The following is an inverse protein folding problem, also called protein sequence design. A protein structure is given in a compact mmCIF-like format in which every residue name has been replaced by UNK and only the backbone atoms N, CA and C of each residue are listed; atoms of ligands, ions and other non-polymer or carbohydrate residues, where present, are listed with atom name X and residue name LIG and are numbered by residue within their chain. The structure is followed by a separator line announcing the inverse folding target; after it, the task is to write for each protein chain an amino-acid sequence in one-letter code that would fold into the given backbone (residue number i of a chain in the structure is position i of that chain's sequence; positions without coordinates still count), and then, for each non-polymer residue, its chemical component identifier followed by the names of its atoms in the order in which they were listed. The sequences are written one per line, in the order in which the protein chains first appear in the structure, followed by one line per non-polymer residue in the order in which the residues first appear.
data_IF_490247317996
#
_entry.id   IF_490247317996
#
_cell.length_a   1.000
_cell.length_b   1.000
_cell.length_c   1.000
_cell.angle_alpha   90.00
_cell.angle_beta   90.00
_cell.angle_gamma   90.00
#
_symmetry.space_group_name_H-M   'P 1'
#
loop_
_entity.id
_entity.type
_entity.pdbx_description
1 polymer ?
#
# COMPACT_ATOMS: atom_id res chain seq x y z
N UNK A 1 22.62 21.38 4.51
CA UNK A 1 22.26 21.51 5.59
C UNK A 1 21.23 21.92 6.44
N UNK A 2 20.05 21.39 6.60
CA UNK A 2 19.01 21.29 6.71
C UNK A 2 18.90 21.10 8.43
N UNK A 3 19.06 23.07 9.00
CA UNK A 3 18.81 23.01 10.24
C UNK A 3 17.50 22.60 10.57
N UNK A 4 16.96 21.64 10.91
CA UNK A 4 15.41 21.07 11.34
C UNK A 4 14.97 22.05 11.39
N UNK A 5 13.77 22.66 10.88
CA UNK A 5 12.96 23.61 11.32
C UNK A 5 12.16 22.98 12.81
N UNK A 6 11.88 23.53 13.75
CA UNK A 6 11.11 22.56 14.83
C UNK A 6 9.83 22.68 13.84
N UNK A 7 8.94 21.40 14.17
CA UNK A 7 7.33 21.62 13.67
C UNK A 7 6.90 22.69 14.75
N UNK A 8 5.59 23.22 14.33
CA UNK A 8 5.19 23.95 15.32
C UNK A 8 4.46 23.34 15.95
N UNK A 9 4.56 24.20 17.58
CA UNK A 9 4.02 22.96 19.02
C UNK A 9 2.77 22.47 19.02
N UNK A 10 1.76 22.66 17.96
CA UNK A 10 0.75 21.78 17.49
C UNK A 10 0.98 20.37 17.31
N UNK A 11 2.40 20.32 16.48
CA UNK A 11 2.41 18.97 14.89
C UNK A 11 3.00 18.38 16.45
N UNK A 12 3.52 18.35 17.07
CA UNK A 12 4.99 18.25 18.16
C UNK A 12 3.64 17.30 19.42
N UNK A 13 2.49 18.04 19.86
CA UNK A 13 1.07 16.98 20.59
C UNK A 13 0.60 16.15 19.74
N UNK A 14 0.46 16.31 18.50
CA UNK A 14 -0.06 15.67 18.04
C UNK A 14 0.59 13.67 17.98
N UNK A 15 1.86 14.09 17.20
CA UNK A 15 3.01 13.58 17.26
C UNK A 15 3.17 12.72 18.31
N UNK A 16 3.39 13.37 19.70
CA UNK A 16 3.29 12.81 21.04
C UNK A 16 2.19 11.97 21.10
N UNK A 17 0.78 12.48 21.18
CA UNK A 17 -0.22 11.30 21.00
C UNK A 17 -0.31 10.00 20.24
N UNK A 18 0.04 10.43 18.57
CA UNK A 18 0.42 9.38 17.77
C UNK A 18 1.07 8.23 18.24
N UNK A 19 2.42 8.75 19.26
CA UNK A 19 3.45 7.70 19.59
C UNK A 19 2.91 6.91 20.93
N UNK A 20 2.14 7.81 21.69
CA UNK A 20 1.26 6.81 22.68
C UNK A 20 0.12 5.85 22.10
N UNK A 21 -0.66 6.12 21.20
CA UNK A 21 -1.50 5.50 20.33
C UNK A 21 -0.72 4.50 19.63
N UNK A 22 -0.01 4.30 19.00
CA UNK A 22 0.87 3.36 18.32
C UNK A 22 1.65 2.38 19.20
N UNK A 23 1.74 2.80 20.57
CA UNK A 23 2.66 1.70 21.55
C UNK A 23 1.20 0.94 22.47
N UNK A 24 0.19 1.34 22.60
CA UNK A 24 -1.10 1.56 23.10
C UNK A 24 -1.72 0.09 22.19
N UNK A 25 -1.78 0.57 21.08
CA UNK A 25 -1.71 -0.62 20.32
C UNK A 25 -1.25 -1.66 20.05
N UNK A 26 0.01 -2.14 20.44
CA UNK A 26 1.07 -2.89 20.58
C UNK A 26 2.09 -2.83 19.60
N UNK A 27 2.00 -2.10 18.48
CA UNK A 27 3.70 -1.59 17.95
C UNK A 27 4.45 -1.32 19.09
N UNK A 28 5.78 -1.85 18.16
CA UNK A 28 7.59 -1.54 19.31
C UNK A 28 7.98 -1.44 18.52
N UNK A 29 8.58 -0.26 19.14
CA UNK A 29 9.49 1.17 18.34
C UNK A 29 11.36 0.52 18.92
N UNK A 30 11.90 -0.31 18.50
CA UNK A 30 13.32 -0.67 18.57
C UNK A 30 13.98 0.30 18.33
N UNK A 31 14.28 1.15 19.04
CA UNK A 31 15.87 2.12 18.67
C UNK A 31 15.65 3.15 17.49
N UNK A 32 14.36 2.98 17.28
CA UNK A 32 14.05 3.99 16.57
C UNK A 32 12.99 5.63 17.36
N UNK A 33 12.53 6.52 16.27
CA UNK A 33 11.12 7.48 16.57
C UNK A 33 10.81 7.59 15.56
N UNK A 34 9.51 8.42 15.41
CA UNK A 34 9.00 9.17 14.66
C UNK A 34 9.26 10.65 15.03
N UNK A 35 10.00 11.98 13.99
CA UNK A 35 10.27 13.14 14.08
C UNK A 35 9.59 14.08 12.87
N UNK A 36 9.85 15.08 13.24
CA UNK A 36 9.61 16.50 12.13
C UNK A 36 11.03 16.39 10.97
N UNK A 37 10.72 16.21 9.97
CA UNK A 37 11.74 16.00 8.90
C UNK A 37 11.53 17.17 8.14
N UNK A 38 11.87 18.56 8.55
CA UNK A 38 11.96 19.48 7.47
C UNK A 38 10.58 19.52 6.25
N UNK A 39 11.11 19.92 5.40
CA UNK A 39 9.69 19.87 4.12
C UNK A 39 9.83 18.84 3.51
N UNK A 40 9.80 17.74 4.43
CA UNK A 40 8.92 16.27 3.87
C UNK A 40 8.36 15.51 4.96
N UNK A 41 7.44 16.66 5.80
CA UNK A 41 7.30 16.10 7.02
C UNK A 41 7.64 15.40 8.35
N UNK A 42 7.09 14.61 8.29
CA UNK A 42 7.50 13.44 9.42
C UNK A 42 8.82 12.27 8.78
N UNK A 43 8.94 11.61 9.58
CA UNK A 43 10.64 10.80 9.07
C UNK A 43 11.10 9.74 10.59
N UNK A 44 10.61 8.82 9.84
CA UNK A 44 11.74 7.48 11.35
C UNK A 44 13.34 7.40 11.13
N UNK A 45 13.36 7.69 12.87
CA UNK A 45 14.56 8.42 12.79
C UNK A 45 15.35 7.38 13.95
N UNK A 46 16.79 6.84 13.59
CA UNK A 46 17.34 6.20 15.16
C UNK A 46 17.71 6.57 15.72
N UNK A 47 17.18 6.12 17.16
CA UNK A 47 17.22 6.55 18.42
C UNK A 47 18.86 6.39 19.34
N UNK A 48 19.29 4.89 18.96
CA UNK A 48 20.41 4.66 19.74
C UNK A 48 21.59 4.18 18.20
N UNK A 49 23.07 4.04 18.78
CA UNK A 49 23.76 2.94 17.83
C UNK A 49 23.49 1.70 17.21
N UNK A 50 23.07 0.73 17.81
CA UNK A 50 22.38 -0.39 17.79
C UNK A 50 21.22 -0.10 17.92
N UNK A 51 20.41 0.69 16.91
CA UNK A 51 18.76 0.74 16.99
C UNK A 51 18.33 -0.31 16.51
N UNK A 52 18.64 -1.23 15.66
CA UNK A 52 18.55 -2.35 15.24
C UNK A 52 18.81 -3.66 16.60
N UNK A 53 18.11 -4.20 17.02
CA UNK A 53 18.19 -5.29 18.15
C UNK A 53 19.16 -6.04 17.59
N UNK A 54 20.04 -7.30 17.54
CA UNK A 54 20.60 -8.31 17.40
C UNK A 54 19.93 -9.05 16.17
N UNK A 55 18.53 -9.02 15.64
CA UNK A 55 17.72 -9.30 14.62
C UNK A 55 17.69 -8.29 13.67
N UNK A 56 18.46 -6.99 13.56
CA UNK A 56 18.13 -5.99 12.73
C UNK A 56 16.61 -5.03 13.13
N UNK A 57 16.05 -5.64 13.99
CA UNK A 57 14.50 -4.95 13.40
C UNK A 57 14.86 -3.69 14.50
N UNK A 58 13.78 -3.13 13.93
CA UNK A 58 13.80 -1.42 14.35
C UNK A 58 12.46 -1.05 14.56
N UNK A 59 11.31 -1.60 14.16
CA UNK A 59 9.88 -1.32 14.51
C UNK A 59 9.41 -2.66 14.15
N UNK A 60 7.95 -3.51 14.72
CA UNK A 60 7.39 -3.95 14.59
C UNK A 60 5.95 -3.58 14.66
N UNK A 61 5.16 -3.68 13.48
CA UNK A 61 3.71 -3.21 13.94
C UNK A 61 2.54 -4.35 13.78
N UNK A 62 1.92 -4.60 14.54
CA UNK A 62 0.67 -5.62 14.48
C UNK A 62 -0.08 -5.48 12.87
N UNK A 63 -0.42 -6.32 12.41
CA UNK A 63 -1.20 -6.55 10.81
C UNK A 63 -2.40 -5.76 11.59
N UNK A 64 -3.46 -6.36 12.69
CA UNK A 64 -4.66 -5.72 12.73
C UNK A 64 -4.34 -4.22 12.99
N UNK A 65 -3.42 -3.57 12.73
CA UNK A 65 -3.48 -2.04 12.44
C UNK A 65 -2.82 -1.50 11.66
N UNK A 66 -2.95 -2.23 10.61
CA UNK A 66 -2.60 -2.05 9.37
C UNK A 66 -4.04 -1.56 8.45
N UNK A 67 -4.23 -0.77 7.94
CA UNK A 67 -5.41 -0.05 6.95
C UNK A 67 -5.08 -0.56 5.79
N UNK A 68 -5.68 -1.85 5.53
CA UNK A 68 -5.87 -2.75 4.66
C UNK A 68 -7.02 -2.96 4.00
N UNK A 69 -7.55 -3.45 2.67
CA UNK A 69 -8.93 -3.60 2.28
C UNK A 69 -10.07 -5.03 3.14
N UNK A 70 -8.98 -5.62 3.03
CA UNK A 70 -10.04 -6.95 4.48
C UNK A 70 -10.14 -6.27 5.50
N UNK A 71 -9.02 -5.51 6.13
CA UNK A 71 -9.08 -5.12 7.28
C UNK A 71 -10.87 -4.17 7.27
N UNK A 72 -10.85 -3.17 6.47
CA UNK A 72 -11.77 -2.37 5.93
C UNK A 72 -13.06 -3.19 6.09
N UNK A 73 -13.08 -4.44 5.52
CA UNK A 73 -14.25 -5.23 5.17
C UNK A 73 -14.09 -5.94 6.26
N UNK A 74 -13.33 -6.16 7.85
CA UNK A 74 -13.43 -6.84 8.89
C UNK A 74 -13.79 -5.80 9.57
N UNK A 75 -13.70 -4.57 9.62
CA UNK A 75 -14.16 -3.51 10.24
C UNK A 75 -15.63 -3.59 11.01
N UNK A 76 -15.88 -3.48 12.54
CA UNK A 76 -17.49 -3.56 13.39
C UNK A 76 -18.34 -2.69 12.69
N UNK A 77 -18.14 -1.53 12.50
CA UNK A 77 -18.29 -0.17 12.30
C UNK A 77 -18.97 -0.44 10.74
N UNK A 78 -18.16 -0.22 9.44
CA UNK A 78 -17.94 0.01 8.48
C UNK A 78 -18.26 -0.92 7.34
N UNK A 79 -17.44 -2.31 8.14
CA UNK A 79 -17.63 -3.56 7.19
C UNK A 79 -18.74 -3.90 6.47
N UNK A 80 -19.68 -4.12 7.43
CA UNK A 80 -20.97 -4.58 7.42
C UNK A 80 -21.29 -3.97 5.44
N UNK A 81 -21.16 -2.91 5.31
CA UNK A 81 -21.73 -2.09 4.34
C UNK A 81 -20.87 -1.93 3.05
N UNK A 82 -19.13 -2.26 3.77
CA UNK A 82 -18.09 -2.46 3.01
C UNK A 82 -18.21 -3.26 2.00
N UNK A 83 -18.42 -4.76 2.97
CA UNK A 83 -18.57 -6.07 2.27
C UNK A 83 -19.60 -6.07 1.16
N UNK A 84 -20.67 -5.40 1.18
CA UNK A 84 -21.91 -5.37 0.32
C UNK A 84 -21.39 -4.85 -0.79
N UNK A 85 -21.08 -3.74 -0.85
CA UNK A 85 -20.19 -2.94 -1.79
C UNK A 85 -19.18 -3.52 -2.86
N UNK A 86 -18.75 -4.16 -1.95
CA UNK A 86 -16.99 -5.29 -2.58
C UNK A 86 -18.00 -6.09 -3.41
N UNK A 87 -18.50 -6.99 -2.65
CA UNK A 87 -19.39 -8.14 -3.43
C UNK A 87 -20.17 -7.92 -4.30
N UNK A 88 -20.95 -6.65 -4.78
CA UNK A 88 -21.88 -6.22 -6.15
C UNK A 88 -20.55 -5.65 -6.96
N UNK A 89 -19.13 -5.80 -6.75
CA UNK A 89 -18.39 -5.01 -7.42
C UNK A 89 -18.68 -3.74 -7.51
N UNK A 90 -19.25 -2.96 -6.98
CA UNK A 90 -19.18 -1.18 -6.35
C UNK A 90 -18.13 -0.82 -5.82
N UNK A 91 -17.12 -1.47 -5.77
CA UNK A 91 -15.53 -0.89 -5.17
C UNK A 91 -14.55 -1.82 -4.74
N UNK A 92 -13.90 -1.59 -5.64
CA UNK A 92 -12.46 -2.24 -5.69
C UNK A 92 -11.51 -1.82 -3.94
N UNK A 93 -10.42 -2.73 -3.84
CA UNK A 93 -9.37 -2.77 -2.97
C UNK A 93 -9.19 -1.59 -2.79
N UNK A 94 -8.43 -0.92 -3.30
CA UNK A 94 -8.21 0.97 -3.66
C UNK A 94 -9.34 1.84 -3.03
N UNK A 95 -10.66 1.75 -3.79
CA UNK A 95 -11.63 2.55 -3.05
C UNK A 95 -12.02 2.38 -1.91
N UNK A 96 -11.78 1.01 -1.19
CA UNK A 96 -12.06 0.37 -0.29
C UNK A 96 -11.46 1.27 0.95
N UNK A 97 -10.03 1.49 0.86
CA UNK A 97 -9.05 1.96 1.80
C UNK A 97 -9.39 3.56 1.69
N UNK A 98 -9.50 4.13 0.40
CA UNK A 98 -9.57 5.60 0.72
C UNK A 98 -11.02 5.79 1.36
N UNK A 99 -12.36 5.30 1.09
CA UNK A 99 -13.31 5.60 2.01
C UNK A 99 -13.41 5.38 2.96
N UNK A 100 -12.66 4.46 4.02
CA UNK A 100 -12.54 3.94 5.25
C UNK A 100 -11.40 5.55 5.47
N UNK A 101 -10.65 5.91 5.02
CA UNK A 101 -9.87 6.69 5.00
C UNK A 101 -10.56 8.05 5.33
N UNK A 102 -10.99 8.36 4.89
CA UNK A 102 -12.31 9.78 4.79
C UNK A 102 -13.34 9.59 5.37
N UNK A 103 -13.87 8.24 5.93
CA UNK A 103 -14.86 8.70 6.76
C UNK A 103 -14.43 8.39 8.37
N UNK A 104 -13.31 7.62 8.73
CA UNK A 104 -12.35 8.06 9.69
C UNK A 104 -11.80 9.22 10.36
N UNK A 105 -11.36 9.85 9.04
CA UNK A 105 -10.88 11.60 9.29
C UNK A 105 -11.90 12.35 9.54
N UNK A 106 -13.18 12.06 9.22
CA UNK A 106 -14.37 12.95 9.26
C UNK A 106 -15.33 12.48 10.39
N UNK A 107 -15.22 11.38 10.82
CA UNK A 107 -15.87 11.22 12.50
C UNK A 107 -15.06 11.34 13.85
N UNK A 108 -16.09 12.50 14.30
CA UNK A 108 -15.40 12.96 15.53
C UNK A 108 -14.58 11.85 16.61
N UNK A 109 -15.37 10.77 16.92
CA UNK A 109 -15.25 9.92 17.86
C UNK A 109 -14.39 8.24 16.96
N UNK A 110 -13.88 8.90 15.95
CA UNK A 110 -12.78 7.81 15.47
C UNK A 110 -11.61 7.34 16.36
N UNK A 111 -11.62 6.20 16.41
CA UNK A 111 -10.35 5.67 17.31
C UNK A 111 -8.87 5.96 16.54
N UNK A 112 -9.10 6.13 14.96
CA UNK A 112 -7.91 6.46 14.31
C UNK A 112 -7.02 7.73 14.14
N UNK A 113 -7.98 8.14 15.03
CA UNK A 113 -7.75 10.05 15.09
C UNK A 113 -6.33 10.54 15.44
N UNK A 114 -5.45 9.78 16.54
CA UNK A 114 -4.15 9.85 16.83
C UNK A 114 -3.28 9.38 15.69
N UNK A 115 -4.09 9.12 14.63
CA UNK A 115 -2.78 8.32 13.49
C UNK A 115 -3.21 9.41 12.20
N UNK A 116 -4.37 9.54 11.87
CA UNK A 116 -5.32 10.67 10.74
C UNK A 116 -4.95 11.90 11.31
N UNK A 117 -4.47 12.31 12.44
CA UNK A 117 -4.29 13.79 12.88
C UNK A 117 -2.63 14.21 12.58
N UNK A 118 -2.05 13.23 12.36
CA UNK A 118 -0.53 13.39 12.41
C UNK A 118 0.08 13.25 11.00
N UNK A 119 -1.02 12.41 9.71
CA UNK A 119 -0.89 12.24 8.42
C UNK A 119 -1.20 14.10 7.43
N UNK A 120 -0.03 14.39 6.49
CA UNK A 120 -0.06 15.43 5.75
C UNK A 120 -1.65 15.59 5.56
N UNK A 121 -2.14 17.12 5.25
CA UNK A 121 -3.09 17.83 5.02
C UNK A 121 -2.86 18.14 3.59
N UNK A 122 -2.16 18.59 3.05
CA UNK A 122 -1.50 18.71 1.66
C UNK A 122 -0.24 18.42 1.07
N UNK A 123 0.07 18.18 -0.59
CA UNK A 123 0.59 16.78 -0.92
C UNK A 123 1.33 18.14 -1.80
N UNK A 124 2.25 17.83 -2.30
CA UNK A 124 3.18 18.32 -3.59
C UNK A 124 2.84 17.31 -5.11
N UNK A 125 2.28 16.82 -4.89
CA UNK A 125 1.67 15.68 -6.31
C UNK A 125 0.64 16.84 -7.44
N UNK A 126 1.09 16.35 -8.30
CA UNK A 126 0.42 16.95 -9.81
C UNK A 126 -1.38 17.48 -9.63
N UNK A 127 -1.83 16.23 -8.64
CA UNK A 127 -3.18 16.85 -8.68
C UNK A 127 -3.78 17.49 -7.56
N UNK A 128 -2.34 18.15 -6.87
CA UNK A 128 -2.76 19.46 -5.97
C UNK A 128 -2.09 20.62 -6.71
N UNK A 129 -1.95 20.80 -7.98
CA UNK A 129 -1.62 21.92 -8.69
C UNK A 129 -2.01 23.10 -8.53
N UNK A 130 -2.22 23.93 -8.20
CA UNK A 130 -3.04 25.55 -8.75
C UNK A 130 -3.20 25.75 -10.08
N UNK A 131 -3.21 26.61 -10.40
CA UNK A 131 -3.27 27.11 -12.17
C UNK A 131 -1.71 27.64 -12.50
N UNK A 132 -1.39 28.34 -11.91
CA UNK A 132 0.19 28.83 -11.75
C UNK A 132 1.02 27.68 -11.72
N UNK A 133 1.10 26.72 -11.06
CA UNK A 133 1.78 25.38 -10.91
C UNK A 133 1.40 24.51 -12.14
N UNK A 134 0.42 24.46 -12.33
CA UNK A 134 0.06 23.48 -13.44
C UNK A 134 0.45 24.05 -14.92
N UNK A 135 0.06 25.61 -14.72
CA UNK A 135 0.60 26.23 -16.16
C UNK A 135 2.40 25.99 -16.69
N UNK A 136 3.19 26.10 -15.59
CA UNK A 136 4.70 25.44 -15.65
C UNK A 136 5.26 24.14 -15.93
N UNK A 137 4.02 23.09 -16.29
CA UNK A 137 4.09 22.01 -16.61
C UNK A 137 3.60 21.94 -18.39
N UNK A 138 3.11 22.71 -18.48
CA UNK A 138 1.75 22.63 -19.69
C UNK A 138 3.10 22.65 -20.70
N UNK A 139 2.23 21.20 -21.79
CA UNK A 139 2.88 20.82 -22.85
C UNK A 139 3.39 19.24 -22.44
N UNK A 140 3.71 19.14 -21.23
CA UNK A 140 4.53 17.93 -20.59
C UNK A 140 3.41 16.52 -20.49
N UNK A 141 4.30 15.43 -20.87
CA UNK A 141 3.27 14.26 -20.21
C UNK A 141 2.50 14.23 -18.86
N UNK A 142 2.73 14.66 -17.67
CA UNK A 142 2.55 15.12 -16.88
C UNK A 142 1.53 16.08 -16.80
N UNK A 143 1.82 17.30 -17.54
CA UNK A 143 0.44 17.85 -17.50
C UNK A 143 -0.74 17.28 -18.11
N UNK A 144 -0.79 16.45 -18.98
CA UNK A 144 -2.00 15.73 -19.68
C UNK A 144 -2.34 14.79 -18.82
N UNK A 145 -1.62 14.01 -18.04
CA UNK A 145 -2.06 13.25 -17.25
C UNK A 145 -2.91 13.54 -16.22
N UNK A 146 -2.09 14.68 -15.57
CA UNK A 146 -2.81 15.54 -14.32
C UNK A 146 -4.34 16.27 -14.40
N UNK A 147 -4.41 16.68 -15.64
CA UNK A 147 -5.60 17.50 -15.66
C UNK A 147 -7.00 16.11 -16.27
N UNK A 148 -6.40 15.06 -16.85
CA UNK A 148 -7.44 13.61 -17.01
C UNK A 148 -7.23 13.08 -15.83
N UNK A 149 -6.68 13.21 -14.45
CA UNK A 149 -6.60 12.55 -13.29
C UNK A 149 -7.37 13.14 -12.56
N UNK A 150 -7.45 14.64 -12.38
CA UNK A 150 -7.88 15.34 -11.95
C UNK A 150 -9.60 15.68 -12.48
N UNK A 151 -9.68 15.00 -13.40
CA UNK A 151 -11.12 15.19 -14.03
C UNK A 151 -12.10 13.60 -13.23
N UNK A 152 -11.26 12.98 -13.63
CA UNK A 152 -11.26 11.44 -13.33
C UNK A 152 -12.01 11.35 -12.34
N UNK A 153 -11.16 12.07 -10.99
CA UNK A 153 -11.53 11.82 -9.35
C UNK A 153 -12.62 12.39 -9.29
N UNK A 154 -12.57 13.81 -10.42
CA UNK A 154 -13.77 14.71 -9.31
C UNK A 154 -15.14 13.96 -10.20
N UNK A 155 -15.29 13.35 -10.90
CA UNK A 155 -15.92 12.39 -11.60
C UNK A 155 -16.98 11.40 -11.23
N UNK A 156 -15.73 10.53 -10.37
CA UNK A 156 -16.04 9.30 -9.49
C UNK A 156 -16.40 10.09 -7.75
N UNK A 157 -15.83 10.98 -7.42
CA UNK A 157 -15.95 11.81 -6.23
C UNK A 157 -17.83 12.12 -6.47
N UNK A 158 -18.19 12.54 -7.33
CA UNK A 158 -19.73 13.24 -7.61
C UNK A 158 -20.78 12.21 -8.08
N UNK A 159 -20.00 11.23 -8.93
CA UNK A 159 -20.69 9.56 -9.23
C UNK A 159 -21.11 9.16 -8.23
N UNK A 160 -20.08 8.40 -7.33
CA UNK A 160 -19.90 7.43 -5.92
C UNK A 160 -19.47 7.99 -4.52
N UNK A 161 -18.33 8.39 -4.96
CA UNK A 161 -17.49 8.43 -3.65
C UNK A 161 -18.31 9.15 -2.66
N UNK A 162 -19.12 10.67 -2.89
CA UNK A 162 -19.71 11.56 -1.94
C UNK A 162 -21.14 10.75 -1.23
N UNK A 163 -21.41 10.09 -1.96
CA UNK A 163 -22.92 9.23 -1.23
C UNK A 163 -22.31 8.40 -0.33
N UNK A 164 -21.12 7.59 -1.37
CA UNK A 164 -20.88 6.40 -0.10
C UNK A 164 -20.27 6.51 1.18
N UNK A 165 -19.59 7.82 1.48
CA UNK A 165 -18.75 8.60 2.60
C UNK A 165 -20.03 8.53 3.48
N UNK A 166 -21.21 9.64 3.19
CA UNK A 166 -22.03 10.74 4.08
C UNK A 166 -22.63 8.98 4.67
N UNK A 167 -23.27 7.77 3.95
CA UNK A 167 -23.60 6.59 4.01
C UNK A 167 -22.87 6.12 5.68
N UNK A 168 -21.73 6.37 5.19
CA UNK A 168 -20.71 5.63 6.28
C UNK A 168 -20.57 6.25 7.41
N UNK A 169 -20.85 7.95 7.31
CA UNK A 169 -20.26 8.47 8.42
C UNK A 169 -22.06 8.34 9.44
N UNK A 170 -23.08 7.77 8.60
CA UNK A 170 -24.66 8.23 9.37
C UNK A 170 -24.67 7.16 9.85
N UNK A 171 -23.90 6.07 10.25
CA UNK A 171 -23.84 4.70 10.52
C UNK A 171 -23.79 5.07 12.53
N UNK A 172 -23.34 6.14 12.21
CA UNK A 172 -23.03 6.58 13.91
C UNK A 172 -24.06 8.13 14.00
N UNK A 173 -24.75 8.69 15.02
CA UNK A 173 -25.66 9.88 15.05
C UNK A 173 -24.39 11.08 15.04
N UNK A 174 -23.08 10.85 15.81
CA UNK A 174 -21.84 11.95 15.53
C UNK A 174 -21.24 12.17 13.98
N UNK A 175 -22.05 11.39 12.86
CA UNK A 175 -21.05 12.08 11.71
C UNK A 175 -22.22 12.41 10.83
N UNK A 176 -23.63 12.35 11.00
CA UNK A 176 -24.71 12.59 10.56
C UNK A 176 -24.62 14.31 10.37
N UNK A 177 -24.65 15.07 10.89
CA UNK A 177 -24.17 16.25 10.29
C UNK A 177 -22.98 17.37 9.49
N UNK A 178 -22.01 15.96 9.10
CA UNK A 178 -21.02 16.01 8.61
C UNK A 178 -21.09 16.22 7.07
N UNK A 179 -20.39 17.55 6.47
CA UNK A 179 -20.31 17.54 5.02
C UNK A 179 -19.54 16.88 4.31
N UNK A 180 -19.21 16.30 3.78
CA UNK A 180 -18.46 15.27 2.35
C UNK A 180 -17.70 16.07 1.59
N UNK A 181 -17.02 16.49 1.09
CA UNK A 181 -16.35 17.37 0.33
C UNK A 181 -15.49 16.88 -0.52
N UNK A 182 -14.78 17.22 -1.90
CA UNK A 182 -14.15 16.96 -2.80
C UNK A 182 -13.00 16.74 -2.13
N UNK A 183 -12.16 17.96 -1.69
CA UNK A 183 -10.73 17.88 -0.95
C UNK A 183 -10.60 16.66 0.34
N UNK A 184 -11.53 15.84 0.97
CA UNK A 184 -11.59 15.06 1.37
C UNK A 184 -11.29 13.81 0.61
N UNK A 185 -11.54 13.93 -0.63
CA UNK A 185 -11.65 12.63 -1.65
C UNK A 185 -9.87 12.47 -1.63
N UNK A 186 -9.61 14.05 -2.17
CA UNK A 186 -8.36 14.43 -3.21
C UNK A 186 -7.41 13.89 -2.20
N UNK A 187 -7.86 14.37 -0.98
CA UNK A 187 -6.55 14.02 0.64
C UNK A 187 -6.76 12.48 0.49
N UNK A 188 -7.66 11.56 0.79
CA UNK A 188 -7.74 10.13 0.70
C UNK A 188 -7.19 9.32 -0.45
N UNK A 189 -7.08 10.10 -1.57
CA UNK A 189 -6.24 9.28 -2.89
C UNK A 189 -4.73 9.91 -2.38
N UNK A 190 -4.78 11.11 -1.95
CA UNK A 190 -3.17 11.44 -2.19
C UNK A 190 -2.45 10.41 -0.65
N UNK A 191 -3.01 10.55 0.25
CA UNK A 191 -2.75 9.67 1.48
C UNK A 191 -1.88 7.90 0.89
N UNK A 192 -3.58 7.42 0.12
CA UNK A 192 -2.66 6.28 -0.70
C UNK A 192 -1.72 6.16 -1.24
N UNK A 193 -2.17 6.70 -2.19
CA UNK A 193 -0.73 6.73 -3.67
C UNK A 193 0.66 7.30 -2.49
N UNK A 194 0.70 7.85 -1.74
CA UNK A 194 1.57 8.34 -1.37
C UNK A 194 2.57 7.65 0.02
N UNK A 195 1.84 6.60 0.66
CA UNK A 195 1.93 5.97 2.15
C UNK A 195 1.23 4.79 1.82
N UNK A 196 0.70 4.00 0.80
CA UNK A 196 0.23 2.64 0.90
C UNK A 196 1.37 1.81 0.58
N UNK A 197 1.90 0.41 0.72
CA UNK A 197 2.80 -0.06 1.63
C UNK A 197 2.22 -1.64 0.65
N UNK A 198 3.62 -2.16 0.23
CA UNK A 198 2.80 -3.61 -0.41
C UNK A 198 3.28 -4.38 0.83
N UNK A 199 2.02 -5.26 1.02
CA UNK A 199 2.39 -5.39 2.40
C UNK A 199 1.86 -7.15 2.31
N UNK A 200 3.34 -8.14 2.88
CA UNK A 200 3.05 -9.62 2.37
C UNK A 200 2.17 -10.38 3.23
N UNK A 201 0.85 -10.47 3.05
CA UNK A 201 0.40 -11.32 3.91
C UNK A 201 -0.12 -12.59 4.06
N UNK A 202 0.15 -13.35 5.00
CA UNK A 202 0.19 -14.59 5.41
C UNK A 202 -1.34 -15.14 4.52
N UNK A 203 -1.58 -15.90 4.08
CA UNK A 203 -3.33 -16.60 2.86
C UNK A 203 -3.72 -16.86 4.22
N UNK A 204 -3.56 -16.98 5.59
CA UNK A 204 -4.24 -17.36 6.64
C UNK A 204 -5.29 -16.12 7.42
N UNK A 205 -4.33 -14.53 7.20
CA UNK A 205 -4.74 -13.71 7.10
C UNK A 205 -5.76 -12.99 6.96
N UNK A 206 -5.75 -13.28 5.19
CA UNK A 206 -6.56 -12.96 4.18
C UNK A 206 -7.92 -13.65 4.23
N UNK A 207 -7.57 -14.93 4.44
CA UNK A 207 -8.78 -15.98 3.94
C UNK A 207 -8.90 -16.44 5.64
N UNK A 208 -9.47 -16.06 6.60
CA UNK A 208 -9.97 -16.55 7.84
C UNK A 208 -10.69 -18.01 7.71
N UNK A 209 -10.80 -19.12 8.02
CA UNK A 209 -11.60 -20.36 7.76
C UNK A 209 -11.46 -21.16 6.80
N UNK A 210 -10.86 -21.23 6.15
CA UNK A 210 -10.60 -21.65 4.68
C UNK A 210 -9.80 -22.78 4.88
N UNK A 211 -8.93 -22.96 6.01
CA UNK A 211 -7.89 -24.21 6.51
C UNK A 211 -8.62 -25.36 7.24
N UNK A 212 -9.85 -25.35 7.95
CA UNK A 212 -10.80 -26.15 8.52
C UNK A 212 -11.40 -27.16 7.90
N UNK A 213 -11.27 -27.27 5.92
CA UNK A 213 -11.58 -27.89 5.18
C UNK A 213 -11.05 -29.35 5.01
N UNK A 214 -9.93 -29.56 5.40
CA UNK A 214 -9.03 -30.69 5.20
C UNK A 214 -8.97 -31.39 5.89
N UNK A 215 -8.89 -31.70 7.10
CA UNK A 215 -8.46 -32.61 8.03
C UNK A 215 -9.80 -33.74 9.02
N UNK A 216 -10.60 -33.48 8.68
CA UNK A 216 -11.81 -34.69 8.04
C UNK A 216 -12.13 -35.49 7.07
N UNK A 217 -11.23 -36.64 6.88
CA UNK A 217 -12.12 -37.24 6.12
C UNK A 217 -10.84 -38.59 6.01
N UNK A 218 -10.04 -39.29 7.10
CA UNK A 218 -9.58 -40.68 7.10
C UNK A 218 -10.24 -41.33 7.85
N UNK A 219 -10.93 -42.58 7.78
CA UNK A 219 -11.04 -43.01 8.53
C UNK A 219 -12.51 -43.91 8.19
N UNK A 220 -12.94 -45.21 7.82
CA UNK A 220 -13.83 -46.35 7.57
C UNK A 220 -14.61 -46.34 6.80
N UNK A 221 -14.87 -46.87 5.47
CA UNK A 221 -15.03 -48.23 5.60
C UNK A 221 -16.31 -49.39 5.12
N UNK A 222 -16.75 -49.46 3.97
CA UNK A 222 -17.52 -50.74 3.58
C UNK A 222 -18.92 -50.29 3.97
N UNK A 223 -19.79 -50.17 2.48
CA UNK A 223 -21.36 -50.88 2.25
C UNK A 223 -21.39 -50.73 0.89
N UNK A 224 -21.30 -51.91 0.29
CA UNK A 224 -21.51 -52.29 -1.31
C UNK A 224 -22.73 -52.16 -1.94
N UNK A 225 -22.65 -51.53 -3.07
CA UNK A 225 -23.17 -52.58 -4.27
C UNK A 225 -23.87 -51.44 -5.72
N UNK A 226 -23.56 -51.71 -6.74
CA UNK A 226 -24.29 -51.40 -7.95
C UNK A 226 -24.27 -50.07 -8.65
N UNK A 227 -23.13 -49.70 -9.57
CA UNK A 227 -22.77 -50.05 -11.15
C UNK A 227 -23.92 -49.30 -12.23
N UNK A 228 -23.19 -48.66 -12.90
CA UNK A 228 -22.91 -49.14 -14.20
C UNK A 228 -22.33 -48.02 -14.82
N UNK A 229 -20.77 -48.34 -15.06
CA UNK A 229 -20.38 -48.63 -16.95
C UNK A 229 -20.10 -47.28 -17.51
N UNK A 230 -19.43 -46.80 -17.65
CA UNK A 230 -18.02 -47.30 -18.73
C UNK A 230 -17.55 -45.35 -19.57
N UNK A 231 -16.66 -45.29 -19.90
CA UNK A 231 -15.20 -45.95 -19.89
C UNK A 231 -14.39 -44.76 -20.50
N UNK A 232 -13.48 -43.93 -19.63
CA UNK A 232 -12.19 -43.99 -19.94
C UNK A 232 -11.18 -43.96 -21.25
N UNK A 233 -10.68 -43.01 -21.34
CA UNK A 233 -8.68 -42.87 -21.34
C UNK A 233 -8.23 -42.22 -22.40
N UNK A 234 -7.27 -41.52 -22.44
CA UNK A 234 -6.09 -41.94 -21.51
C UNK A 234 -5.18 -40.38 -21.84
N UNK A 235 -4.74 -40.05 -20.16
CA UNK A 235 -3.09 -39.34 -20.87
C UNK A 235 -2.06 -39.29 -21.19
N UNK A 236 -1.21 -37.86 -20.53
CA UNK A 236 0.08 -38.19 -20.17
C UNK A 236 0.46 -37.19 -19.33
N UNK A 237 0.88 -37.32 -18.32
CA UNK A 237 2.05 -37.01 -17.31
C UNK A 237 2.46 -37.90 -16.72
N UNK A 238 4.05 -37.31 -16.78
CA UNK A 238 4.83 -38.17 -16.19
C UNK A 238 5.64 -37.89 -15.42
N UNK A 239 5.38 -38.53 -14.47
CA UNK A 239 6.12 -38.57 -12.46
C UNK A 239 7.70 -39.10 -12.43
N UNK A 240 8.77 -38.87 -11.89
CA UNK A 240 9.54 -39.17 -10.91
C UNK A 240 9.74 -38.59 -9.30
N UNK A 241 9.18 -39.25 -8.96
CA UNK A 241 9.67 -40.48 -7.85
C UNK A 241 10.46 -39.55 -5.93
N UNK A 242 9.42 -39.55 -5.55
CA UNK A 242 9.49 -39.27 -4.12
C UNK A 242 10.74 -39.29 -3.15
N UNK A 243 11.25 -38.18 -3.20
CA UNK A 243 11.93 -38.45 -1.61
C UNK A 243 11.40 -37.50 -0.28
N UNK A 244 11.29 -38.11 0.75
CA UNK A 244 10.97 -37.63 2.15
C UNK A 244 11.62 -36.67 2.39
N UNK A 245 10.74 -35.46 2.49
CA UNK A 245 11.02 -34.37 3.56
C UNK A 245 9.87 -33.30 4.03
N UNK A 246 9.87 -33.32 4.99
CA UNK A 246 8.88 -32.18 5.81
C UNK A 246 8.88 -31.29 5.62
N UNK A 247 8.46 -30.74 4.64
CA UNK A 247 8.22 -29.30 4.05
C UNK A 247 6.83 -28.70 4.98
N UNK A 248 6.84 -27.93 6.02
CA UNK A 248 5.85 -26.85 5.78
C UNK A 248 5.21 -26.53 4.55
N UNK A 249 4.02 -26.69 4.22
CA UNK A 249 3.41 -26.03 3.09
C UNK A 249 3.66 -24.48 3.94
N UNK A 250 4.50 -23.57 3.26
CA UNK A 250 4.82 -22.43 2.82
C UNK A 250 3.71 -21.71 1.97
N UNK A 251 2.23 -21.61 2.23
CA UNK A 251 1.47 -20.90 0.86
C UNK A 251 1.92 -19.59 0.96
N UNK A 252 2.16 -19.43 -0.35
CA UNK A 252 2.81 -18.02 -0.80
C UNK A 252 2.33 -16.65 0.26
N UNK A 253 2.96 -15.96 0.18
CA UNK A 253 2.09 -14.84 0.52
C UNK A 253 1.43 -13.99 -0.41
N UNK A 254 0.08 -13.20 0.42
CA UNK A 254 -0.37 -12.43 -1.03
C UNK A 254 -0.23 -11.13 -0.40
N UNK A 255 0.25 -10.19 -1.44
CA UNK A 255 0.60 -8.87 -1.45
C UNK A 255 -0.53 -7.78 -1.57
N UNK A 256 -0.87 -7.36 -0.36
CA UNK A 256 -1.62 -6.14 -0.45
C UNK A 256 -1.17 -4.51 -0.47
N UNK A 257 -1.62 -3.89 -0.84
CA UNK A 257 -1.43 -2.49 -0.86
C UNK A 257 -2.52 -1.86 0.53
N UNK A 258 -2.09 -1.48 1.28
CA UNK A 258 -2.42 -0.69 2.43
C UNK A 258 -1.26 0.07 3.37
N UNK A 259 -1.89 0.68 4.06
CA UNK A 259 -1.29 1.96 5.12
C UNK A 259 -0.73 0.79 6.66
N UNK A 260 0.60 1.40 6.80
CA UNK A 260 1.17 0.76 8.38
C UNK A 260 1.36 1.37 8.83
N UNK A 261 0.71 2.28 9.78
CA UNK A 261 1.44 3.09 10.98
C UNK A 261 2.32 3.09 11.92
N UNK A 262 3.15 3.84 11.43
CA UNK A 262 4.67 4.35 11.71
C UNK A 262 5.67 3.84 10.81
N UNK A 263 5.26 2.36 10.12
CA UNK A 263 6.67 2.12 9.08
C UNK A 263 5.98 3.27 7.50
N UNK A 264 4.89 3.48 7.47
CA UNK A 264 4.58 4.59 6.25
C UNK A 264 5.09 5.79 6.58
N UNK A 265 5.80 6.06 7.75
CA UNK A 265 6.59 7.53 8.14
C UNK A 265 8.12 7.35 7.76
N UNK A 266 8.21 6.22 6.77
CA UNK A 266 10.01 6.19 6.07
C UNK A 266 9.92 7.13 4.87
N UNK A 267 10.87 7.73 4.90
CA UNK A 267 10.93 8.38 3.65
C UNK A 267 11.44 7.70 2.58
N UNK A 268 11.73 7.90 1.38
CA UNK A 268 12.51 7.91 -0.04
C UNK A 268 13.79 7.95 0.43
N UNK A 269 14.59 6.58 0.20
CA UNK A 269 15.96 7.02 -0.40
C UNK A 269 16.31 5.80 -1.83
N UNK A 270 16.61 5.84 -2.84
CA UNK A 270 17.08 4.99 -3.94
C UNK A 270 18.42 4.10 -3.18
N UNK A 271 18.95 4.51 -2.14
CA UNK A 271 20.34 3.73 -1.38
C UNK A 271 19.52 3.29 0.13
N UNK A 272 18.17 3.29 0.19
CA UNK A 272 17.78 2.94 1.34
C UNK A 272 18.06 1.46 1.99
N UNK A 273 18.41 1.09 3.17
CA UNK A 273 18.61 0.29 3.46
C UNK A 273 17.82 -1.15 4.45
N UNK A 274 16.56 -0.20 4.39
CA UNK A 274 15.52 -0.43 4.97
C UNK A 274 14.32 -1.56 4.53
N UNK A 275 14.37 -2.76 4.79
CA UNK A 275 13.16 -2.99 4.50
C UNK A 275 11.63 -3.85 5.14
N UNK A 276 11.13 -3.80 4.57
CA UNK A 276 10.30 -4.57 5.67
C UNK A 276 9.50 -6.31 5.38
N UNK A 277 9.15 -6.87 5.93
CA UNK A 277 8.35 -8.32 6.27
C UNK A 277 7.38 -8.56 6.62
N UNK A 278 6.92 -9.52 7.07
CA UNK A 278 6.10 -9.96 7.78
C UNK A 278 6.46 -11.19 8.98
N UNK A 279 5.93 -11.10 10.25
CA UNK A 279 6.13 -12.32 11.06
C UNK A 279 4.71 -12.81 11.39
N UNK A 280 4.30 -13.92 10.99
CA UNK A 280 3.06 -14.51 11.24
C UNK A 280 2.85 -15.05 12.14
N UNK A 281 3.88 -15.43 12.94
CA UNK A 281 3.83 -16.38 14.18
C UNK A 281 4.69 -15.45 15.38
N UNK A 282 5.44 -14.26 15.18
CA UNK A 282 5.85 -13.94 16.39
C UNK A 282 7.08 -14.15 16.33
N UNK A 283 7.74 -15.12 15.65
CA UNK A 283 9.42 -15.35 16.12
C UNK A 283 10.23 -14.76 16.39
N UNK A 284 10.91 -13.67 15.37
CA UNK A 284 11.17 -12.94 15.37
C UNK A 284 11.31 -11.41 15.96
N UNK A 285 9.52 -11.37 16.10
CA UNK A 285 9.16 -9.74 16.22
C UNK A 285 8.55 -10.16 17.87
N UNK A 286 7.98 -11.42 18.13
CA UNK A 286 7.25 -11.46 19.86
C UNK A 286 6.09 -10.74 19.33
N UNK A 287 5.65 -10.02 18.42
CA UNK A 287 4.45 -10.19 17.85
C UNK A 287 3.53 -10.68 17.32
N UNK A 288 2.32 -11.98 17.10
CA UNK A 288 2.02 -12.58 16.42
C UNK A 288 1.52 -11.71 15.28
N UNK A 289 1.33 -11.85 13.88
CA UNK A 289 1.00 -11.77 12.98
C UNK A 289 1.50 -9.86 13.01
N UNK A 290 2.59 -9.76 13.13
CA UNK A 290 3.24 -8.20 12.57
C UNK A 290 3.99 -7.95 11.25
N UNK A 291 3.89 -6.42 11.10
CA UNK A 291 4.97 -5.70 9.80
C UNK A 291 5.82 -5.59 10.55
N UNK A 292 7.38 -6.04 10.16
CA UNK A 292 8.68 -5.09 10.84
C UNK A 292 9.24 -4.62 10.11
N UNK A 293 9.88 -3.15 10.13
CA UNK A 293 10.99 -2.21 9.68
C UNK A 293 12.22 -3.32 10.23
N UNK A 294 13.16 -3.85 9.11
CA UNK A 294 14.60 -4.51 9.38
C UNK A 294 15.55 -3.69 8.36
N UNK A 295 16.76 -3.06 9.35
CA UNK A 295 18.00 -3.37 8.62
C UNK A 295 18.63 -3.62 8.14
N UNK A 296 18.73 -3.65 6.62
CA UNK A 296 19.28 -5.31 6.35
C UNK A 296 21.39 -4.95 6.16
N UNK A 297 21.76 -4.15 7.12
CA UNK A 297 23.31 -4.05 7.36
C UNK A 297 23.28 -4.72 9.12
N UNK A 298 22.53 -4.86 9.55
CA UNK A 298 22.50 -5.99 11.02
C UNK A 298 23.52 -6.55 11.08
N UNK A 299 24.86 -5.51 12.39
CA UNK A 299 25.76 -6.47 12.33
C UNK A 299 27.23 -5.93 11.79
N UNK A 300 27.18 -4.97 10.60
CA UNK A 300 28.46 -4.76 9.99
C UNK A 300 28.40 -3.31 9.76
N UNK A 301 27.52 -2.43 10.02
CA UNK A 301 27.84 -1.11 10.67
C UNK A 301 27.12 -0.33 11.21
N UNK A 302 26.95 0.12 12.82
CA UNK A 302 25.66 0.71 13.68
C UNK A 302 25.34 2.39 12.76
N UNK A 303 23.95 1.88 12.51
CA UNK A 303 23.57 3.37 12.34
C UNK A 303 23.81 4.03 13.48
N UNK A 304 24.03 5.61 12.94
CA UNK A 304 24.52 6.31 14.17
C UNK A 304 22.96 7.42 14.31
N UNK A 305 22.92 7.02 15.86
CA UNK A 305 21.59 8.17 16.50
C UNK A 305 21.44 9.59 15.78
N UNK A 306 20.51 9.28 15.53
CA UNK A 306 19.57 10.62 14.87
C UNK A 306 19.39 10.42 13.43
N UNK A 307 20.29 9.44 12.64
CA UNK A 307 20.64 9.16 11.50
C UNK A 307 18.69 8.63 10.70
N UNK A 308 18.16 9.34 9.71
CA UNK A 308 17.02 9.05 8.95
C UNK A 308 17.21 7.92 8.18
N UNK A 309 15.87 6.77 9.26
CA UNK A 309 15.17 5.38 8.33
C UNK A 309 14.84 5.70 6.77
N UNK A 310 15.56 5.46 5.95
CA UNK A 310 14.60 5.49 4.17
C UNK A 310 14.36 4.11 4.04
N UNK A 311 13.36 4.00 3.39
CA UNK A 311 12.62 3.09 2.59
C UNK A 311 13.33 3.04 1.15
N UNK A 312 13.08 2.41 0.23
CA UNK A 312 12.91 2.50 -1.34
C UNK A 312 11.43 2.30 -1.85
N UNK A 313 10.99 3.42 -2.57
CA UNK A 313 9.76 3.46 -2.94
C UNK A 313 9.51 3.05 -4.33
N UNK A 314 10.69 2.35 -4.78
CA UNK A 314 10.82 1.63 -5.95
C UNK A 314 11.82 2.57 -6.73
N UNK A 315 12.61 2.33 -7.75
CA UNK A 315 12.98 2.93 -8.59
C UNK A 315 12.63 3.31 -10.02
N UNK A 316 11.82 4.93 -10.03
CA UNK A 316 10.82 5.59 -10.30
C UNK A 316 11.71 6.94 -11.06
N UNK A 317 11.38 6.86 -11.80
CA UNK A 317 11.33 8.37 -12.54
C UNK A 317 10.97 9.47 -11.78
N UNK A 318 11.41 10.88 -12.20
CA UNK A 318 10.91 12.51 -11.43
C UNK A 318 9.94 12.38 -12.33
N UNK A 319 9.28 12.24 -13.20
CA UNK A 319 8.10 12.31 -13.32
C UNK A 319 7.10 11.59 -12.46
N UNK A 320 7.72 10.30 -12.45
CA UNK A 320 6.49 9.28 -11.72
C UNK A 320 6.51 9.77 -10.23
N UNK A 321 7.90 9.79 -9.67
CA UNK A 321 8.10 10.29 -7.81
C UNK A 321 6.89 11.85 -8.10
N UNK A 322 7.13 12.79 -8.40
CA UNK A 322 6.07 14.01 -8.60
C UNK A 322 4.66 13.55 -8.93
N UNK A 323 4.29 13.18 -9.98
CA UNK A 323 2.93 12.60 -9.97
C UNK A 323 2.58 11.74 -9.02
N UNK A 324 2.80 10.94 -8.60
CA UNK A 324 2.43 9.97 -7.34
C UNK A 324 2.67 10.31 -5.68
N UNK A 325 4.05 10.84 -5.42
CA UNK A 325 4.92 11.04 -4.55
C UNK A 325 5.13 12.40 -4.17
N UNK A 326 4.88 13.41 -5.38
CA UNK A 326 4.50 15.23 -4.94
C UNK A 326 6.03 15.29 -4.19
N UNK A 327 7.30 14.67 -5.15
CA UNK A 327 8.36 15.73 -4.88
C UNK A 327 9.56 14.74 -5.94
N UNK A 328 10.76 15.69 -5.92
CA UNK A 328 11.84 14.73 -6.87
C UNK A 328 12.78 14.86 -5.93
N UNK A 329 13.59 14.05 -6.78
CA UNK A 329 15.10 13.62 -6.41
C UNK A 329 16.27 14.04 -7.19
N UNK A 330 17.31 15.06 -6.76
CA UNK A 330 18.50 15.61 -7.04
C UNK A 330 19.35 14.44 -8.09
N UNK A 331 19.26 14.45 -9.58
CA UNK A 331 19.94 13.44 -9.63
C UNK A 331 19.70 12.06 -9.51
N UNK A 332 18.63 11.80 -10.03
CA UNK A 332 17.73 10.57 -9.81
C UNK A 332 18.36 10.04 -10.73
N UNK A 333 19.11 8.34 -10.51
CA UNK A 333 19.99 7.79 -11.23
C UNK A 333 18.93 7.14 -12.33
N UNK A 334 17.34 6.67 -11.73
CA UNK A 334 16.54 6.05 -12.11
C UNK A 334 15.50 6.92 -12.99
N UNK A 335 16.25 8.27 -13.57
CA UNK A 335 15.68 9.18 -14.11
C UNK A 335 15.14 8.79 -15.57
N UNK A 336 14.28 8.93 -16.38
CA UNK A 336 13.42 8.72 -17.77
C UNK A 336 12.75 9.51 -18.13
N UNK A 337 12.91 9.82 -19.55
CA UNK A 337 11.36 10.31 -20.31
C UNK A 337 10.67 9.94 -21.17
N UNK A 338 9.50 9.78 -20.82
CA UNK A 338 8.17 9.47 -21.91
C UNK A 338 8.06 10.01 -23.19
N UNK A 339 8.57 8.50 -23.90
CA UNK A 339 8.69 9.51 -25.28
C UNK A 339 7.23 8.88 -26.19
N UNK A 340 6.27 9.65 -25.82
CA UNK A 340 5.03 9.16 -27.16
C UNK A 340 5.21 8.69 -28.15
N UNK A 341 5.54 7.14 -28.82
CA UNK A 341 5.53 7.26 -30.42
C UNK A 341 4.01 7.49 -30.85
N UNK A 342 3.96 8.36 -31.93
CA UNK A 342 2.77 8.06 -32.97
C UNK A 342 2.61 6.79 -33.51
N UNK A 343 0.87 5.83 -33.14
CA UNK A 343 0.98 4.90 -34.05
C UNK A 343 0.91 4.98 -35.31
N UNK A 344 0.03 6.38 -36.08
CA UNK A 344 0.22 6.13 -37.69
C UNK A 344 1.10 6.23 -38.18
N UNK A 345 2.88 6.25 -36.83
CA UNK A 345 4.15 6.20 -37.83
C UNK A 345 4.31 4.65 -37.58
N UNK A 346 4.19 4.16 -37.06
CA UNK A 346 4.43 2.53 -36.93
C UNK A 346 3.96 2.08 -38.16
N UNK A 347 2.62 2.25 -38.74
CA UNK A 347 1.81 1.98 -39.63
C UNK A 347 2.42 2.55 -41.33
N UNK A 348 3.26 3.51 -41.22
CA UNK A 348 3.97 3.74 -42.22
C UNK A 348 5.60 2.99 -42.62
N UNK A 349 5.75 1.96 -41.72
CA UNK A 349 6.75 1.33 -41.97
C UNK A 349 6.81 0.30 -42.58
N UNK A 350 7.72 -0.29 -44.01
CA UNK A 350 7.24 -1.60 -44.59
C UNK A 350 7.13 -2.71 -44.00
N UNK A 351 6.99 -2.75 -42.81
CA UNK A 351 7.24 -3.96 -41.55
C UNK A 351 5.85 -3.80 -40.45
N UNK A 352 5.37 -2.72 -40.98
CA UNK A 352 4.05 -2.62 -39.77
C UNK A 352 3.61 -3.82 -39.28
N UNK A 353 2.37 -4.32 -40.07
CA UNK A 353 1.98 -6.04 -39.61
C UNK A 353 2.93 -6.80 -39.12
N UNK A 354 4.29 -7.02 -39.22
CA UNK A 354 4.73 -7.75 -38.12
C UNK A 354 5.24 -7.13 -36.91
N UNK A 355 5.49 -5.98 -37.05
CA UNK A 355 5.82 -5.29 -35.63
C UNK A 355 4.89 -4.79 -34.50
N UNK A 356 3.51 -4.80 -35.54
CA UNK A 356 2.65 -4.54 -34.39
C UNK A 356 2.19 -6.05 -34.40
N UNK A 357 1.84 -7.01 -34.93
CA UNK A 357 2.03 -8.31 -34.19
C UNK A 357 3.06 -8.71 -32.51
N UNK A 358 4.28 -8.15 -33.11
CA UNK A 358 4.92 -8.97 -32.10
C UNK A 358 5.20 -8.02 -30.78
N UNK A 359 5.05 -6.57 -31.40
CA UNK A 359 4.40 -5.47 -30.31
C UNK A 359 2.74 -6.01 -29.40
N UNK A 360 1.96 -6.76 -29.68
CA UNK A 360 0.65 -7.52 -29.34
C UNK A 360 1.28 -8.72 -28.67
N UNK A 361 2.17 -9.57 -28.85
CA UNK A 361 2.69 -10.79 -28.24
C UNK A 361 3.47 -10.42 -27.39
N UNK A 362 4.16 -9.49 -27.28
CA UNK A 362 4.92 -8.87 -25.68
C UNK A 362 3.64 -9.13 -24.14
N UNK A 363 4.06 -10.09 -23.53
CA UNK A 363 3.72 -10.18 -22.08
C UNK A 363 3.59 -9.00 -21.68
N UNK A 364 2.50 -8.68 -20.70
CA UNK A 364 2.31 -7.61 -20.16
C UNK A 364 3.05 -6.77 -19.23
N UNK A 365 3.87 -8.31 -18.73
CA UNK A 365 5.13 -7.51 -17.77
C UNK A 365 6.46 -7.27 -18.56
N UNK A 366 7.09 -7.04 -19.62
CA UNK A 366 8.08 -6.50 -19.94
C UNK A 366 7.58 -5.01 -20.39
N UNK A 367 6.83 -4.29 -19.85
CA UNK A 367 6.58 -2.63 -19.96
C UNK A 367 7.55 -2.25 -18.52
N UNK A 368 9.25 -1.69 -19.19
CA UNK A 368 9.36 -1.03 -18.81
C UNK A 368 9.05 0.29 -19.20
N UNK A 369 8.85 1.46 -18.67
CA UNK A 369 8.04 2.04 -17.64
C UNK A 369 6.99 3.27 -18.55
N UNK A 370 5.89 1.68 -19.01
CA UNK A 370 4.85 1.84 -19.56
C UNK A 370 3.57 1.86 -18.84
N UNK A 371 3.84 1.69 -17.46
CA UNK A 371 2.39 1.17 -17.01
C UNK A 371 1.97 2.93 -16.44
N UNK A 372 1.45 4.17 -17.19
CA UNK A 372 1.21 4.87 -17.20
C UNK A 372 0.32 5.30 -18.93
N UNK A 373 -0.96 4.36 -18.47
CA UNK A 373 -2.09 3.89 -19.75
C UNK A 373 -2.53 2.90 -19.55
N UNK A 374 -3.51 3.22 -18.71
CA UNK A 374 -5.12 3.01 -18.63
C UNK A 374 -5.70 4.33 -18.41
N UNK A 375 -5.77 5.44 -18.70
CA UNK A 375 -7.51 5.53 -19.04
C UNK A 375 -7.13 7.22 -20.02
#
# INVERSE_FOLDING_TARGET
SDAAAAAPPDDDAKLQCFLQWLQANGADLRGCTIRACGRKGFGVYATAPDAAAADGVVMAVPLDLAVTPMRVLQDPLVGPRCRALFEDGGVDDRLLVMLFLMAERLRPTSLWKPYLDVLPSTFGSSVWFDDEELAEVEGTTLHRATVMQKKSLQALFNDKVKALVEELLHIDEAGSSIEVRFEDFLWANSIFWTRALNIPLPHSYVFPGSLDGQQIRTGEVLGDSDLTTQQETDTTTKNSSCDENSESHNMESIWVEGLVPGIDFCNHNVKALATWEVDSEGNLTGIPASMYLILAQAGKSSVETGTEIYINYGNKGNEELLYLYGFVVDNNPDDYLMVHYPVEALRQLQSADIKMKLIEMQPSEQLLPLAIMAL
#
